data_IF_672512575184
#
_entry.id   IF_672512575184
#
_cell.length_a   1.000
_cell.length_b   1.000
_cell.length_c   1.000
_cell.angle_alpha   90.00
_cell.angle_beta   90.00
_cell.angle_gamma   90.00
#
_symmetry.space_group_name_H-M   'P 1'
#
loop_
_entity.id
_entity.type
_entity.pdbx_description
1 polymer ?
#
# COMPACT_ATOMS: atom_id res chain seq x y z
N UNK A 1 15.80 43.19 17.30
CA UNK A 1 16.15 42.61 16.21
C UNK A 1 15.93 41.02 15.86
N UNK A 2 15.56 40.33 15.37
CA UNK A 2 13.71 40.61 14.81
C UNK A 2 13.01 39.48 14.51
N UNK A 3 12.11 38.92 15.52
CA UNK A 3 11.11 37.65 14.59
C UNK A 3 10.37 38.19 13.76
N UNK A 4 10.21 39.58 13.27
CA UNK A 4 9.43 40.13 12.09
C UNK A 4 10.34 39.49 10.98
N UNK A 5 11.84 39.37 10.97
CA UNK A 5 12.32 39.09 9.90
C UNK A 5 12.43 37.56 9.13
N UNK A 6 12.40 36.86 10.13
CA UNK A 6 12.25 35.07 9.47
C UNK A 6 10.66 35.39 8.80
N UNK A 7 9.94 36.19 9.68
CA UNK A 7 8.45 35.55 8.70
C UNK A 7 8.19 35.88 7.79
N UNK A 8 9.44 36.97 6.68
CA UNK A 8 9.43 37.87 5.43
C UNK A 8 9.90 36.69 4.73
N UNK A 9 10.62 36.28 4.80
CA UNK A 9 12.23 35.03 4.33
C UNK A 9 11.23 34.01 3.80
N UNK A 10 10.02 33.86 4.21
CA UNK A 10 9.54 32.45 3.85
C UNK A 10 8.18 32.56 2.88
N UNK A 11 7.49 33.85 2.61
CA UNK A 11 6.64 33.91 1.79
C UNK A 11 6.54 35.03 0.81
N UNK A 12 7.26 34.92 -0.63
CA UNK A 12 7.09 35.68 -1.39
C UNK A 12 5.29 35.70 -1.79
N UNK A 13 4.52 36.48 -1.67
CA UNK A 13 3.20 36.75 -2.07
C UNK A 13 3.28 37.32 -3.81
N UNK A 14 2.93 36.69 -4.32
CA UNK A 14 2.20 37.30 -5.85
C UNK A 14 0.94 36.79 -5.96
N UNK A 15 -0.05 38.16 -7.02
CA UNK A 15 -1.31 38.32 -7.00
C UNK A 15 -1.44 38.77 -8.08
N UNK A 16 -2.32 38.33 -8.81
CA UNK A 16 -2.86 38.63 -10.43
C UNK A 16 -2.12 38.39 -11.20
N UNK A 17 -2.71 38.57 -12.62
CA UNK A 17 -4.01 37.65 -13.04
C UNK A 17 -4.17 37.50 -14.52
N UNK A 18 -4.92 36.24 -14.67
CA UNK A 18 -5.47 35.87 -16.09
C UNK A 18 -4.77 36.32 -17.38
N UNK A 19 -4.60 35.51 -18.21
CA UNK A 19 -5.05 34.54 -19.63
C UNK A 19 -4.65 33.55 -19.45
N UNK A 20 -5.62 33.22 -20.58
CA UNK A 20 -4.95 31.41 -20.82
C UNK A 20 -4.51 31.21 -22.19
N UNK A 21 -4.64 29.91 -22.66
CA UNK A 21 -4.17 29.69 -24.15
C UNK A 21 -4.08 27.79 -24.02
N UNK A 22 -4.14 26.88 -25.48
CA UNK A 22 -4.59 25.70 -25.13
C UNK A 22 -3.34 25.26 -25.70
N UNK A 23 -3.18 23.60 -25.47
CA UNK A 23 -2.71 22.46 -25.55
C UNK A 23 -1.35 22.34 -26.13
N UNK A 24 -0.47 21.75 -25.48
CA UNK A 24 0.08 20.88 -26.32
C UNK A 24 0.98 19.49 -25.37
N UNK A 25 1.05 18.32 -25.11
CA UNK A 25 1.65 17.37 -24.80
C UNK A 25 3.71 17.47 -25.12
N UNK A 26 4.47 16.72 -24.73
CA UNK A 26 5.50 16.50 -24.96
C UNK A 26 6.28 15.26 -24.81
N UNK A 27 6.38 14.79 -25.87
CA UNK A 27 7.85 13.61 -26.25
C UNK A 27 7.68 13.52 -28.05
N UNK A 28 8.82 12.84 -28.34
CA UNK A 28 8.25 13.36 -29.83
C UNK A 28 8.38 12.42 -31.09
N UNK A 29 8.10 12.36 -32.14
CA UNK A 29 7.86 12.32 -33.24
C UNK A 29 8.91 11.94 -34.34
N UNK A 30 9.02 10.20 -34.25
CA UNK A 30 10.42 9.57 -35.58
C UNK A 30 9.72 9.36 -36.41
N UNK A 31 8.64 9.23 -37.32
CA UNK A 31 9.00 9.25 -38.44
C UNK A 31 10.22 8.34 -39.11
N UNK A 32 8.93 6.91 -39.78
CA UNK A 32 9.84 6.78 -40.60
C UNK A 32 8.30 6.42 -42.26
N UNK A 33 9.03 7.13 -43.31
CA UNK A 33 7.84 7.63 -44.01
C UNK A 33 7.81 7.34 -45.47
N UNK A 34 8.36 6.43 -46.24
CA UNK A 34 7.73 6.07 -47.46
C UNK A 34 7.45 4.62 -48.20
N UNK A 35 6.92 4.27 -49.06
CA UNK A 35 5.96 5.22 -49.96
C UNK A 35 4.53 4.26 -50.40
N UNK A 36 3.00 4.87 -50.50
CA UNK A 36 3.36 5.54 -51.04
C UNK A 36 2.42 5.00 -52.49
N UNK A 37 1.35 5.60 -53.32
CA UNK A 37 -0.27 4.50 -53.31
C UNK A 37 -0.86 4.56 -54.59
N UNK A 38 -2.08 3.11 -54.22
CA UNK A 38 -2.66 3.83 -55.78
C UNK A 38 -4.06 3.06 -55.40
N UNK A 39 -5.08 4.05 -56.41
CA UNK A 39 -6.72 4.04 -55.74
C UNK A 39 -7.25 2.71 -55.29
N UNK A 40 -7.98 2.70 -54.72
CA UNK A 40 -9.51 2.65 -54.55
C UNK A 40 -10.60 2.49 -53.09
N UNK A 41 -11.72 3.26 -53.72
CA UNK A 41 -12.64 3.31 -52.47
C UNK A 41 -13.10 1.88 -52.13
N UNK A 42 -13.79 1.66 -50.63
CA UNK A 42 -14.39 0.01 -50.34
C UNK A 42 -15.94 0.66 -50.50
N UNK A 43 -16.54 0.19 -51.73
CA UNK A 43 -18.20 0.75 -51.83
C UNK A 43 -18.45 -0.53 -51.59
N UNK A 44 -19.76 -0.99 -50.82
CA UNK A 44 -20.84 -1.93 -50.80
C UNK A 44 -20.18 -3.30 -51.07
N UNK A 45 -21.16 -4.48 -50.11
CA UNK A 45 -20.88 -5.55 -50.05
C UNK A 45 -22.68 -5.92 -50.66
N UNK A 46 -22.32 -6.83 -51.92
CA UNK A 46 -23.75 -6.95 -52.23
C UNK A 46 -24.45 -8.50 -52.28
N UNK A 47 -25.51 -8.14 -51.44
CA UNK A 47 -26.56 -9.62 -50.93
C UNK A 47 -26.49 -10.33 -50.33
N UNK A 48 -28.08 -11.28 -49.90
CA UNK A 48 -28.12 -11.33 -48.75
C UNK A 48 -28.81 -12.58 -48.04
N UNK A 49 -29.56 -12.35 -46.78
CA UNK A 49 -30.33 -13.33 -46.36
C UNK A 49 -29.60 -14.39 -45.57
N UNK A 50 -30.12 -14.73 -44.61
CA UNK A 50 -29.88 -16.11 -44.26
C UNK A 50 -30.64 -16.59 -42.68
N UNK A 51 -31.82 -16.33 -42.61
CA UNK A 51 -32.97 -16.40 -41.33
C UNK A 51 -32.86 -17.72 -41.19
N UNK A 52 -33.54 -17.80 -39.64
CA UNK A 52 -33.85 -19.30 -38.92
C UNK A 52 -34.47 -19.91 -39.15
N UNK A 53 -33.90 -21.56 -39.00
CA UNK A 53 -35.29 -22.45 -39.75
C UNK A 53 -34.88 -23.49 -38.43
N UNK A 54 -35.84 -24.59 -37.99
CA UNK A 54 -35.64 -25.04 -36.99
C UNK A 54 -36.70 -27.27 -36.91
N UNK A 55 -35.66 -27.76 -37.18
CA UNK A 55 -36.33 -29.43 -36.83
C UNK A 55 -36.97 -29.98 -38.18
N UNK A 56 -37.46 -31.40 -38.11
CA UNK A 56 -37.30 -31.82 -37.19
C UNK A 56 -36.14 -33.57 -37.49
N UNK A 57 -36.69 -35.04 -37.29
CA UNK A 57 -37.60 -35.69 -36.94
C UNK A 57 -36.74 -37.15 -36.71
N UNK A 58 -37.17 -38.13 -35.59
CA UNK A 58 -37.34 -39.65 -35.77
C UNK A 58 -35.96 -40.42 -36.04
N UNK A 59 -35.41 -41.47 -34.99
CA UNK A 59 -36.30 -42.09 -34.53
C UNK A 59 -35.34 -42.98 -32.67
N UNK A 60 -36.62 -43.57 -32.09
CA UNK A 60 -36.31 -43.56 -30.53
C UNK A 60 -35.30 -45.02 -30.93
N UNK A 61 -34.90 -45.61 -30.02
CA UNK A 61 -35.08 -46.82 -28.81
C UNK A 61 -34.30 -46.68 -26.72
N UNK A 62 -35.15 -47.10 -26.08
CA UNK A 62 -34.69 -46.74 -25.12
C UNK A 62 -34.09 -47.91 -23.98
N UNK A 63 -33.23 -47.39 -23.23
CA UNK A 63 -32.61 -48.27 -21.83
C UNK A 63 -31.88 -47.11 -20.99
N UNK A 64 -32.33 -47.78 -19.53
CA UNK A 64 -32.07 -46.59 -18.60
C UNK A 64 -30.57 -47.49 -17.89
N UNK A 65 -29.77 -46.53 -17.39
CA UNK A 65 -28.87 -46.77 -16.34
C UNK A 65 -28.64 -45.59 -16.04
N UNK A 66 -28.47 -45.51 -14.10
CA UNK A 66 -27.64 -44.00 -13.45
C UNK A 66 -26.29 -44.23 -13.12
N UNK A 67 -25.43 -43.79 -13.67
CA UNK A 67 -24.19 -43.56 -12.74
C UNK A 67 -23.63 -42.19 -12.77
N UNK A 68 -21.95 -41.84 -11.97
CA UNK A 68 -22.06 -40.66 -11.42
C UNK A 68 -20.80 -40.16 -12.08
N UNK A 69 -20.34 -39.20 -11.82
CA UNK A 69 -18.93 -38.88 -11.64
C UNK A 69 -18.04 -39.50 -12.83
N UNK A 70 -17.40 -38.74 -13.62
CA UNK A 70 -16.64 -37.11 -13.00
C UNK A 70 -15.51 -36.29 -13.92
N UNK A 71 -15.68 -34.85 -13.68
CA UNK A 71 -15.03 -34.21 -15.06
C UNK A 71 -14.00 -33.95 -14.12
N UNK A 72 -12.55 -34.03 -14.32
CA UNK A 72 -11.48 -33.48 -13.57
C UNK A 72 -11.44 -31.90 -13.53
N UNK A 73 -12.03 -31.13 -12.64
CA UNK A 73 -11.64 -29.74 -12.01
C UNK A 73 -10.33 -29.61 -11.93
N UNK A 74 -9.10 -28.67 -12.96
CA UNK A 74 -7.88 -28.68 -12.63
C UNK A 74 -8.08 -27.17 -11.36
N UNK A 75 -7.90 -27.95 -10.38
CA UNK A 75 -8.31 -27.02 -9.13
C UNK A 75 -6.99 -26.14 -8.86
N UNK A 76 -6.56 -25.12 -9.59
CA UNK A 76 -5.54 -23.99 -9.26
C UNK A 76 -5.83 -23.67 -8.24
N UNK A 77 -5.52 -24.25 -6.98
CA UNK A 77 -4.91 -23.79 -5.61
C UNK A 77 -4.43 -22.65 -5.23
N UNK A 78 -5.39 -21.52 -5.32
CA UNK A 78 -4.89 -19.83 -5.18
C UNK A 78 -5.12 -20.21 -3.60
N UNK A 79 -3.36 -20.69 -2.87
CA UNK A 79 -3.32 -20.80 -1.49
C UNK A 79 -3.57 -19.16 -0.94
N UNK A 80 -4.52 -19.59 0.24
CA UNK A 80 -5.12 -18.28 0.48
C UNK A 80 -3.76 -17.61 1.82
N UNK A 81 -3.05 -16.45 1.60
CA UNK A 81 -2.24 -15.86 2.56
C UNK A 81 -2.58 -16.53 3.66
N UNK A 82 -1.65 -17.38 4.55
CA UNK A 82 -2.23 -17.69 5.83
C UNK A 82 -2.14 -16.57 7.40
N UNK A 83 -1.76 -15.37 6.30
CA UNK A 83 -1.95 -13.47 7.65
C UNK A 83 -2.57 -12.52 6.40
N UNK A 84 -3.20 -11.72 6.77
CA UNK A 84 -3.94 -10.47 5.71
C UNK A 84 -2.66 -9.64 5.59
N UNK A 85 -3.05 -8.72 4.09
CA UNK A 85 -2.32 -8.70 3.95
C UNK A 85 -1.93 -7.04 4.49
N UNK A 86 -2.99 -6.58 4.94
CA UNK A 86 -2.87 -5.34 6.16
C UNK A 86 -1.82 -6.01 7.44
N UNK A 87 -2.05 -6.89 8.21
CA UNK A 87 -1.20 -7.45 9.27
C UNK A 87 0.23 -7.75 8.54
N UNK A 88 0.51 -8.05 7.25
CA UNK A 88 2.18 -8.41 7.14
C UNK A 88 2.22 -6.86 6.80
N UNK A 89 1.54 -6.09 6.40
CA UNK A 89 2.26 -4.51 6.02
C UNK A 89 2.76 -3.78 7.63
N UNK A 90 1.67 -3.96 8.32
CA UNK A 90 2.05 -3.35 9.65
C UNK A 90 3.20 -4.17 10.34
N UNK A 91 3.23 -5.05 10.16
CA UNK A 91 4.33 -5.63 10.74
C UNK A 91 6.40 -5.43 10.08
N UNK A 92 5.85 -5.65 8.97
CA UNK A 92 6.87 -4.61 7.90
C UNK A 92 7.40 -3.15 8.30
N UNK A 93 5.91 -2.15 8.91
CA UNK A 93 6.07 -0.69 9.40
C UNK A 93 7.05 -0.88 10.63
N UNK A 94 6.35 -1.69 11.81
CA UNK A 94 7.14 -1.66 12.85
C UNK A 94 8.46 -2.15 12.67
N UNK A 95 8.85 -3.13 11.63
CA UNK A 95 10.25 -3.30 11.83
C UNK A 95 10.77 -3.07 11.21
N UNK A 96 10.69 -2.41 10.07
CA UNK A 96 11.34 -1.59 9.30
C UNK A 96 12.03 -0.03 10.73
N UNK A 97 10.96 0.07 11.22
CA UNK A 97 11.65 1.55 11.67
C UNK A 97 12.19 0.87 13.24
N UNK A 98 11.68 0.11 13.60
CA UNK A 98 12.60 -0.43 14.81
C UNK A 98 13.67 -1.14 14.58
N UNK A 99 14.04 -1.33 13.46
CA UNK A 99 15.25 -1.88 13.04
C UNK A 99 16.45 -0.50 12.54
N UNK A 100 15.96 0.76 12.22
CA UNK A 100 16.44 1.98 12.11
C UNK A 100 16.70 2.67 13.04
N UNK A 101 15.76 3.24 13.64
CA UNK A 101 15.29 4.75 14.77
C UNK A 101 16.47 4.04 15.79
N UNK A 102 16.05 2.82 16.50
CA UNK A 102 17.19 2.36 18.12
C UNK A 102 18.38 2.04 17.45
N UNK A 103 18.89 1.54 16.28
CA UNK A 103 19.46 1.78 15.94
C UNK A 103 21.14 3.27 15.03
N UNK A 104 20.00 4.20 14.69
CA UNK A 104 20.55 5.22 14.66
C UNK A 104 21.09 6.19 15.81
N UNK A 105 19.91 6.01 17.07
CA UNK A 105 20.02 6.44 18.27
C UNK A 105 21.10 6.01 18.87
N UNK A 106 21.71 4.58 18.81
CA UNK A 106 22.66 3.44 19.75
C UNK A 106 23.56 4.07 19.00
N UNK A 107 24.32 4.06 18.06
CA UNK A 107 25.08 4.34 16.89
C UNK A 107 25.15 5.92 17.14
N UNK A 108 24.70 7.04 17.66
CA UNK A 108 24.54 8.37 18.05
C UNK A 108 25.20 8.72 19.57
N UNK A 109 24.78 7.76 20.41
CA UNK A 109 24.83 7.89 21.78
C UNK A 109 26.54 7.17 22.11
N UNK A 110 26.60 6.09 20.89
CA UNK A 110 27.98 5.64 21.00
C UNK A 110 29.37 6.44 21.23
N UNK A 111 29.08 7.81 20.68
CA UNK A 111 30.15 9.07 20.42
C UNK A 111 30.11 9.66 22.10
N UNK A 112 29.26 9.23 23.22
CA UNK A 112 29.85 9.05 24.52
C UNK A 112 30.84 8.58 25.31
N UNK A 113 31.08 7.76 24.74
CA UNK A 113 31.52 6.37 24.94
C UNK A 113 31.58 5.46 26.38
N UNK A 114 30.70 5.76 27.18
CA UNK A 114 29.71 5.07 28.11
C UNK A 114 29.14 4.04 27.65
N UNK A 115 28.82 2.80 27.71
CA UNK A 115 28.02 1.96 26.89
C UNK A 115 26.22 1.74 27.99
N UNK A 116 26.71 2.49 29.23
CA UNK A 116 25.33 2.90 29.87
C UNK A 116 24.54 3.97 29.28
N UNK A 117 24.96 4.65 28.81
CA UNK A 117 24.06 5.96 28.12
C UNK A 117 23.59 5.66 27.05
N UNK A 118 24.17 4.47 25.95
CA UNK A 118 23.93 3.95 24.70
C UNK A 118 22.94 2.72 25.36
N UNK A 119 23.15 1.62 26.59
CA UNK A 119 21.63 0.87 26.70
C UNK A 119 20.76 1.54 27.51
N UNK A 120 20.65 2.63 28.45
CA UNK A 120 19.29 3.29 29.58
C UNK A 120 18.87 3.98 28.12
N UNK A 121 19.35 4.52 27.23
CA UNK A 121 18.60 5.53 26.09
C UNK A 121 18.39 4.66 24.99
N UNK A 122 18.54 3.34 24.08
CA UNK A 122 18.05 2.99 23.57
C UNK A 122 17.26 2.13 23.76
N UNK A 123 17.12 1.34 25.44
CA UNK A 123 15.88 0.71 25.82
C UNK A 123 14.57 2.03 26.31
N UNK A 124 15.03 2.78 26.72
CA UNK A 124 14.17 4.57 27.02
C UNK A 124 13.59 4.51 25.70
N UNK A 125 14.16 4.49 24.48
CA UNK A 125 13.28 4.74 23.37
C UNK A 125 12.71 3.74 22.80
N UNK A 126 13.84 2.66 22.78
CA UNK A 126 12.55 1.14 22.79
C UNK A 126 11.43 1.32 22.68
N UNK A 127 11.29 1.42 24.34
CA UNK A 127 10.32 1.19 24.39
C UNK A 127 9.08 2.42 24.24
N UNK A 128 9.34 3.34 24.42
CA UNK A 128 8.46 4.72 23.92
C UNK A 128 8.01 4.75 22.75
N UNK A 129 9.69 4.11 21.64
CA UNK A 129 8.56 4.00 20.45
C UNK A 129 8.17 2.87 20.06
N UNK A 130 7.93 2.07 20.45
CA UNK A 130 7.16 0.94 20.67
C UNK A 130 5.36 0.89 20.96
N UNK A 131 5.30 1.69 22.15
CA UNK A 131 3.83 2.86 22.70
C UNK A 131 3.39 3.51 21.41
N UNK A 132 4.59 4.41 21.57
CA UNK A 132 4.20 5.33 19.98
C UNK A 132 3.53 4.96 18.90
N UNK A 133 4.14 3.95 18.67
CA UNK A 133 3.86 3.36 16.75
C UNK A 133 2.55 2.31 17.04
N UNK A 134 2.73 1.78 18.20
CA UNK A 134 1.34 0.91 18.46
C UNK A 134 0.23 1.96 18.64
N UNK A 135 0.07 3.01 19.50
CA UNK A 135 -0.99 3.89 19.40
C UNK A 135 -1.04 4.49 18.41
N UNK A 136 0.01 5.07 17.25
CA UNK A 136 -0.44 5.60 16.10
C UNK A 136 -1.26 4.33 15.07
N UNK A 137 -1.13 3.10 15.30
CA UNK A 137 -1.97 2.25 14.31
C UNK A 137 -2.70 1.80 14.84
N UNK A 138 -3.11 1.99 16.26
CA UNK A 138 -4.54 1.69 16.91
C UNK A 138 -5.19 3.24 16.72
N UNK A 139 -4.88 4.06 16.54
CA UNK A 139 -5.40 5.52 16.18
C UNK A 139 -5.86 5.71 14.84
N UNK A 140 -5.04 5.25 13.85
CA UNK A 140 -5.17 4.84 12.22
C UNK A 140 -6.38 4.02 11.93
N UNK A 141 -6.31 2.75 12.57
CA UNK A 141 -7.46 1.92 12.40
C UNK A 141 -8.90 2.22 13.31
N UNK A 142 -9.26 2.65 13.95
CA UNK A 142 -10.12 3.67 15.04
C UNK A 142 -10.29 4.25 13.87
N UNK A 143 -9.98 5.37 13.42
CA UNK A 143 -9.98 6.41 12.74
C UNK A 143 -10.65 6.13 11.21
N UNK A 144 -10.26 5.05 10.49
CA UNK A 144 -10.65 4.31 9.57
C UNK A 144 -12.08 3.65 9.49
N UNK A 145 -12.66 2.72 10.55
CA UNK A 145 -13.92 2.72 11.20
C UNK A 145 -15.10 3.62 11.57
N UNK A 146 -14.26 4.87 12.50
CA UNK A 146 -15.01 5.80 12.32
C UNK A 146 -15.56 6.71 11.67
N UNK A 147 -14.73 6.68 10.52
CA UNK A 147 -14.96 7.41 8.94
C UNK A 147 -15.64 6.29 8.37
N UNK A 148 -15.56 5.01 8.59
CA UNK A 148 -16.50 3.80 7.64
C UNK A 148 -18.12 4.00 8.43
N UNK A 149 -18.43 4.03 9.85
CA UNK A 149 -19.37 4.18 9.94
C UNK A 149 -20.46 5.51 9.90
N UNK A 150 -19.35 6.76 10.24
CA UNK A 150 -19.60 8.42 9.57
C UNK A 150 -20.85 7.95 8.13
N UNK A 151 -20.02 7.22 6.73
CA UNK A 151 -19.99 7.46 5.75
C UNK A 151 -20.91 6.32 5.14
N UNK A 152 -21.24 5.36 6.27
CA UNK A 152 -22.44 4.46 5.98
C UNK A 152 -23.32 5.50 6.64
N UNK A 153 -23.59 5.80 7.53
CA UNK A 153 -24.70 6.83 8.52
C UNK A 153 -25.03 7.77 7.17
N UNK A 154 -24.37 8.12 6.64
CA UNK A 154 -24.60 9.82 5.40
C UNK A 154 -25.39 9.23 4.48
N UNK A 155 -24.94 7.41 3.94
CA UNK A 155 -25.02 7.16 2.41
C UNK A 155 -26.60 6.52 2.93
N UNK A 156 -26.75 5.79 4.43
CA UNK A 156 -27.98 5.50 4.35
C UNK A 156 -29.18 6.89 4.49
N UNK A 157 -28.80 8.01 4.84
CA UNK A 157 -29.55 9.00 5.12
C UNK A 157 -30.10 9.49 3.39
N UNK A 158 -28.32 9.83 2.85
CA UNK A 158 -29.04 10.09 1.08
C UNK A 158 -29.86 9.14 0.81
N UNK A 159 -29.85 8.14 0.87
CA UNK A 159 -30.52 6.96 0.01
C UNK A 159 -32.06 7.43 0.66
N UNK A 160 -32.28 7.11 1.77
CA UNK A 160 -33.50 7.83 2.36
C UNK A 160 -34.43 8.97 1.96
N UNK A 161 -33.62 10.17 1.95
CA UNK A 161 -33.68 11.49 1.91
C UNK A 161 -33.99 11.81 0.07
N UNK A 162 -32.38 11.16 -0.34
CA UNK A 162 -32.55 11.86 -2.19
C UNK A 162 -32.92 10.49 -3.15
N UNK A 163 -33.75 9.97 -3.26
CA UNK A 163 -33.75 8.43 -4.18
C UNK A 163 -33.06 9.01 -5.47
N UNK A 164 -33.89 10.35 -5.67
CA UNK A 164 -33.58 10.75 -7.18
C UNK A 164 -32.15 11.08 -7.65
N UNK A 165 -30.91 11.29 -6.90
CA UNK A 165 -29.80 11.60 -7.07
C UNK A 165 -29.32 10.54 -6.91
N UNK A 166 -29.65 9.23 -6.60
CA UNK A 166 -28.48 7.69 -6.80
C UNK A 166 -28.59 7.31 -8.13
N UNK A 167 -29.18 7.56 -9.06
CA UNK A 167 -29.09 6.77 -10.62
C UNK A 167 -27.81 7.94 -11.44
N UNK A 168 -27.73 8.78 -10.77
CA UNK A 168 -26.41 10.02 -11.47
C UNK A 168 -25.68 9.38 -10.41
N UNK A 169 -25.17 9.18 -9.33
CA UNK A 169 -24.32 8.67 -8.26
C UNK A 169 -23.62 7.44 -9.04
N UNK A 170 -24.63 6.32 -9.39
CA UNK A 170 -24.27 5.12 -9.44
C UNK A 170 -23.31 5.13 -11.11
N UNK A 171 -24.48 6.12 -12.05
CA UNK A 171 -23.88 6.49 -13.58
C UNK A 171 -22.35 6.75 -13.43
N UNK A 172 -21.91 7.75 -12.81
CA UNK A 172 -20.40 8.30 -12.25
C UNK A 172 -19.49 7.64 -12.32
N UNK A 173 -20.01 6.29 -11.42
CA UNK A 173 -18.99 4.89 -10.90
C UNK A 173 -18.54 4.23 -12.06
N UNK A 174 -19.43 4.58 -13.11
CA UNK A 174 -19.32 4.19 -14.22
C UNK A 174 -18.77 5.04 -15.59
N UNK A 175 -18.67 6.49 -15.35
CA UNK A 175 -18.64 7.08 -16.38
C UNK A 175 -16.73 7.18 -16.90
N UNK A 176 -15.61 6.75 -16.06
CA UNK A 176 -14.50 5.94 -16.80
C UNK A 176 -14.25 5.09 -17.66
N UNK A 177 -15.36 3.94 -17.66
CA UNK A 177 -15.43 2.90 -18.57
C UNK A 177 -15.94 3.17 -20.07
N UNK A 178 -16.24 4.44 -20.09
CA UNK A 178 -17.10 4.57 -21.72
C UNK A 178 -18.38 3.68 -21.81
N UNK A 179 -18.93 3.35 -21.03
CA UNK A 179 -19.94 2.48 -21.19
C UNK A 179 -21.06 2.95 -21.84
N UNK A 180 -22.01 2.72 -22.74
CA UNK A 180 -23.47 3.50 -23.71
C UNK A 180 -24.14 3.29 -22.20
N UNK A 181 -24.85 4.52 -22.39
CA UNK A 181 -26.33 4.48 -21.24
C UNK A 181 -27.19 3.36 -21.27
N UNK A 182 -27.39 3.02 -22.63
CA UNK A 182 -28.25 1.87 -22.53
C UNK A 182 -27.53 0.33 -22.14
N UNK A 183 -26.59 0.23 -22.00
CA UNK A 183 -26.33 -1.10 -21.10
C UNK A 183 -26.11 -0.82 -19.45
N UNK A 184 -26.28 0.44 -19.51
CA UNK A 184 -25.87 0.94 -17.25
C UNK A 184 -27.10 0.96 -17.16
N UNK A 185 -28.13 1.46 -17.70
CA UNK A 185 -29.58 1.78 -17.24
C UNK A 185 -30.43 0.22 -16.71
N UNK A 186 -30.59 -0.36 -17.33
CA UNK A 186 -30.98 -2.03 -16.87
C UNK A 186 -30.21 -2.55 -15.39
N UNK A 187 -29.00 -1.93 -15.09
CA UNK A 187 -27.98 -2.37 -14.00
C UNK A 187 -28.26 -1.70 -12.81
N UNK A 188 -28.09 -0.30 -13.26
CA UNK A 188 -28.61 0.93 -12.35
C UNK A 188 -30.34 0.37 -11.86
N UNK A 189 -31.10 0.11 -12.46
CA UNK A 189 -32.61 -0.28 -12.41
C UNK A 189 -32.38 -1.49 -11.41
N UNK A 190 -31.51 -2.40 -11.56
CA UNK A 190 -31.32 -3.46 -10.81
C UNK A 190 -31.25 -3.62 -9.62
N UNK A 191 -29.76 -2.61 -9.12
CA UNK A 191 -29.41 -2.16 -8.19
C UNK A 191 -30.02 -1.56 -7.00
N UNK A 192 -31.11 -0.37 -7.69
CA UNK A 192 -31.60 -0.18 -7.50
C UNK A 192 -33.41 -0.46 -6.42
N UNK A 193 -33.84 -1.52 -6.59
CA UNK A 193 -34.46 -2.59 -6.46
C UNK A 193 -33.99 -3.26 -5.00
N UNK A 194 -33.14 -2.99 -4.50
CA UNK A 194 -32.74 -3.11 -3.14
C UNK A 194 -32.11 -2.41 -2.36
N UNK A 195 -32.41 -1.37 -1.55
CA UNK A 195 -31.69 -0.58 -0.78
C UNK A 195 -30.61 -0.81 -0.17
N UNK A 196 -30.26 -2.28 0.67
CA UNK A 196 -29.09 -2.78 0.84
C UNK A 196 -28.15 -3.32 0.03
N UNK A 197 -27.92 -3.31 -1.30
CA UNK A 197 -27.39 -3.80 -2.36
C UNK A 197 -27.11 -1.91 -2.54
N UNK A 198 -28.04 -1.18 -2.99
CA UNK A 198 -27.61 0.05 -3.33
C UNK A 198 -26.42 0.77 -2.31
N UNK A 199 -26.90 0.65 -0.97
CA UNK A 199 -25.88 1.11 0.19
C UNK A 199 -24.89 0.91 0.53
N UNK A 200 -23.99 -0.98 -0.19
CA UNK A 200 -23.36 -1.43 -0.56
C UNK A 200 -22.38 -1.00 -1.75
N UNK A 201 -23.35 -0.48 -2.64
CA UNK A 201 -21.98 -0.58 -3.90
C UNK A 201 -22.03 1.25 -3.50
N UNK A 202 -22.82 2.01 -3.00
CA UNK A 202 -22.25 3.23 -3.19
C UNK A 202 -21.06 3.28 -1.91
N UNK A 203 -20.90 2.44 -1.07
CA UNK A 203 -19.66 2.23 0.29
C UNK A 203 -19.14 1.85 -0.97
N UNK A 204 -18.62 0.56 -1.31
CA UNK A 204 -17.98 -0.17 -2.05
C UNK A 204 -17.36 0.86 -3.17
N UNK A 205 -18.27 1.14 -4.22
CA UNK A 205 -17.54 1.75 -5.47
C UNK A 205 -17.66 3.60 -5.04
N UNK A 206 -18.18 4.03 -5.25
CA UNK A 206 -18.00 5.54 -5.10
C UNK A 206 -17.64 6.11 -3.75
N UNK A 207 -17.56 5.20 -2.50
CA UNK A 207 -16.46 5.49 -1.66
C UNK A 207 -15.13 4.90 -1.53
N UNK A 208 -15.35 3.57 -2.18
CA UNK A 208 -13.89 2.94 -2.06
C UNK A 208 -13.90 2.40 -0.75
N UNK A 209 -15.05 2.03 0.34
CA UNK A 209 -14.78 1.85 1.19
C UNK A 209 -15.55 0.42 1.42
N UNK A 210 -15.54 -0.55 0.51
CA UNK A 210 -16.23 -2.51 0.57
C UNK A 210 -16.43 -2.69 2.26
N UNK A 211 -17.47 -2.89 2.39
CA UNK A 211 -17.82 -3.54 3.84
C UNK A 211 -16.96 -4.62 4.39
N UNK A 212 -16.82 -4.53 5.94
CA UNK A 212 -15.77 -5.44 6.30
C UNK A 212 -15.95 -6.81 6.29
N UNK A 213 -16.98 -7.77 6.23
CA UNK A 213 -17.05 -8.73 6.78
C UNK A 213 -15.65 -9.78 6.22
N UNK A 214 -14.87 -9.76 4.96
CA UNK A 214 -13.60 -10.58 5.10
C UNK A 214 -12.70 -10.40 6.44
N UNK A 215 -12.68 -9.47 6.94
CA UNK A 215 -11.18 -8.83 7.94
C UNK A 215 -11.69 -8.82 9.29
N UNK A 216 -11.74 -10.05 10.44
CA UNK A 216 -11.61 -10.27 11.47
C UNK A 216 -10.24 -9.42 12.23
N UNK A 217 -9.92 -7.73 11.50
CA UNK A 217 -9.05 -7.26 12.58
C UNK A 217 -8.99 -5.84 13.05
N UNK A 218 -9.29 -5.43 14.44
CA UNK A 218 -9.62 -5.13 15.17
C UNK A 218 -8.22 -3.95 15.04
N UNK A 219 -8.72 -2.45 15.63
CA UNK A 219 -7.07 -1.84 15.93
C UNK A 219 -6.43 -2.08 16.25
N UNK A 220 -6.86 -2.56 17.85
CA UNK A 220 -5.88 -3.11 18.47
C UNK A 220 -4.63 -4.00 18.22
N UNK A 221 -5.26 -5.00 17.29
CA UNK A 221 -4.96 -5.99 16.43
C UNK A 221 -3.15 -5.37 15.95
N UNK A 222 -3.45 -4.26 15.32
CA UNK A 222 -2.68 -3.17 14.16
C UNK A 222 -2.05 -2.98 15.21
N UNK A 223 -2.39 -2.67 16.06
CA UNK A 223 -1.49 -1.55 17.17
C UNK A 223 -0.06 -2.54 17.87
N UNK A 224 -0.84 -4.33 18.44
CA UNK A 224 0.31 -4.66 18.78
C UNK A 224 0.98 -5.36 17.66
N UNK A 225 1.01 -5.21 16.28
CA UNK A 225 1.70 -5.72 15.37
C UNK A 225 2.70 -5.30 14.79
N UNK A 226 2.37 -3.54 15.03
CA UNK A 226 3.52 -2.78 14.64
C UNK A 226 4.31 -2.31 16.21
N UNK A 227 3.82 -2.54 17.48
CA UNK A 227 4.73 -2.07 18.55
C UNK A 227 5.54 -3.45 18.41
N UNK A 228 5.06 -4.98 18.21
CA UNK A 228 5.53 -5.43 18.44
C UNK A 228 6.88 -5.92 17.08
N UNK A 229 6.21 -5.45 16.45
CA UNK A 229 7.57 -5.34 15.07
C UNK A 229 9.01 -4.12 15.35
N UNK A 230 8.40 -2.81 16.13
CA UNK A 230 9.44 -2.09 16.69
C UNK A 230 10.06 -2.82 17.37
N UNK A 231 9.41 -3.20 18.77
CA UNK A 231 10.09 -3.64 19.94
C UNK A 231 11.02 -5.15 19.41
N UNK A 232 10.90 -6.08 18.48
CA UNK A 232 11.59 -6.92 18.12
C UNK A 232 12.58 -6.34 17.44
N UNK A 233 12.33 -5.21 16.41
CA UNK A 233 13.55 -4.77 15.35
C UNK A 233 14.59 -4.08 16.40
N UNK A 234 14.27 -3.26 17.46
CA UNK A 234 14.84 -2.77 18.18
C UNK A 234 15.82 -3.15 18.81
N UNK A 235 15.51 -4.31 19.53
CA UNK A 235 16.18 -5.69 20.63
C UNK A 235 17.36 -5.75 20.18
N UNK A 236 16.93 -6.02 18.40
CA UNK A 236 18.44 -6.82 17.96
C UNK A 236 19.08 -5.92 17.84
N UNK A 237 19.39 -4.60 17.24
CA UNK A 237 20.62 -3.87 17.40
C UNK A 237 21.55 -3.40 18.92
N UNK A 238 20.19 -3.39 19.94
CA UNK A 238 20.60 -3.20 21.15
C UNK A 238 21.36 -4.32 21.59
N UNK A 239 20.78 -5.89 21.45
CA UNK A 239 21.53 -7.05 21.84
C UNK A 239 22.94 -7.33 22.42
N UNK A 240 23.84 -6.89 21.19
CA UNK A 240 25.32 -6.91 21.07
C UNK A 240 25.71 -5.95 22.48
N UNK A 241 25.29 -5.10 22.59
CA UNK A 241 26.00 -4.31 23.62
C UNK A 241 25.84 -4.54 25.08
N UNK A 242 24.65 -5.56 25.39
CA UNK A 242 24.82 -6.16 26.50
C UNK A 242 26.07 -7.44 26.60
N UNK A 243 26.28 -7.35 25.67
CA UNK A 243 27.36 -8.86 26.26
C UNK A 243 28.96 -8.12 25.67
N UNK A 244 29.38 -7.07 25.70
CA UNK A 244 30.49 -6.27 25.22
C UNK A 244 31.08 -5.66 26.42
N UNK A 245 32.38 -6.17 27.04
CA UNK A 245 32.65 -5.80 28.39
C UNK A 245 32.86 -4.29 28.04
N UNK A 246 33.31 -3.15 29.26
CA UNK A 246 32.84 -1.22 29.48
C UNK A 246 34.60 -0.91 28.62
N UNK A 247 35.28 -2.29 28.64
CA UNK A 247 37.05 -1.41 28.37
C UNK A 247 37.39 -1.82 26.66
N UNK A 248 35.90 -2.26 25.55
CA UNK A 248 36.02 -2.52 24.49
C UNK A 248 35.12 -2.15 23.83
N UNK A 249 34.57 -0.46 24.02
CA UNK A 249 33.67 0.17 23.27
C UNK A 249 33.54 -0.09 21.90
N UNK A 250 34.97 0.35 21.02
CA UNK A 250 35.04 0.56 19.82
C UNK A 250 35.08 -1.51 19.23
N UNK A 251 35.14 -2.13 19.77
CA UNK A 251 35.31 -3.56 19.16
C UNK A 251 33.40 -4.22 19.39
N UNK A 252 32.71 -3.39 20.29
CA UNK A 252 31.33 -3.43 20.28
C UNK A 252 30.42 -2.53 19.63
N UNK A 253 31.04 -1.62 19.32
CA UNK A 253 30.28 -0.79 18.20
C UNK A 253 30.32 -1.32 16.63
N UNK A 254 31.97 -2.03 16.27
CA UNK A 254 32.11 -2.86 15.03
C UNK A 254 31.60 -3.79 15.13
N UNK A 255 31.28 -5.01 16.17
CA UNK A 255 30.16 -5.92 16.24
C UNK A 255 28.41 -5.38 15.81
N UNK A 256 28.17 -4.31 16.61
CA UNK A 256 26.87 -3.90 16.24
C UNK A 256 26.69 -3.69 15.11
N UNK A 257 27.59 -3.00 14.42
CA UNK A 257 27.53 -2.60 12.88
C UNK A 257 27.44 -3.77 12.18
N UNK A 258 28.28 -4.71 12.33
CA UNK A 258 28.32 -6.03 11.91
C UNK A 258 27.10 -6.97 11.69
N UNK A 259 26.49 -7.03 12.93
CA UNK A 259 25.03 -7.68 13.08
C UNK A 259 24.01 -6.69 12.38
N UNK A 260 24.11 -5.19 12.32
CA UNK A 260 23.19 -4.67 12.04
C UNK A 260 22.86 -4.46 10.48
N UNK A 261 23.92 -4.51 9.77
CA UNK A 261 24.29 -4.29 8.62
C UNK A 261 23.61 -5.88 8.00
N UNK A 262 23.93 -7.33 8.90
CA UNK A 262 23.53 -8.47 8.54
C UNK A 262 21.88 -7.76 8.36
N UNK A 263 21.23 -7.69 9.69
CA UNK A 263 19.91 -7.74 9.97
C UNK A 263 18.87 -6.75 8.98
N UNK A 264 19.81 -5.23 8.74
CA UNK A 264 18.85 -4.91 7.75
C UNK A 264 18.60 -5.35 6.40
N UNK A 265 20.26 -5.61 6.11
CA UNK A 265 19.91 -6.76 4.43
C UNK A 265 19.14 -7.91 4.68
N UNK A 266 19.26 -8.55 5.60
CA UNK A 266 18.18 -9.72 5.49
C UNK A 266 16.93 -9.18 5.79
N UNK A 267 16.41 -8.15 6.25
CA UNK A 267 14.83 -7.69 6.26
C UNK A 267 14.54 -6.67 5.59
N UNK A 268 15.56 -6.11 4.18
CA UNK A 268 15.65 -5.68 3.14
C UNK A 268 14.66 -6.62 2.12
N UNK A 269 15.73 -7.61 2.19
CA UNK A 269 15.73 -9.22 1.18
C UNK A 269 13.70 -9.61 1.70
N UNK A 270 14.10 -10.09 3.17
CA UNK A 270 12.29 -10.62 3.38
C UNK A 270 11.65 -9.21 2.83
N UNK A 271 11.72 -8.12 3.35
CA UNK A 271 10.21 -7.10 2.72
C UNK A 271 9.73 -7.33 1.07
N UNK A 272 10.78 -7.45 0.07
CA UNK A 272 10.95 -7.72 -1.00
C UNK A 272 10.16 -9.09 -1.44
N UNK A 273 10.44 -10.37 -0.37
CA UNK A 273 9.55 -11.23 -0.78
C UNK A 273 8.66 -11.34 -0.25
N UNK A 274 8.03 -10.56 0.98
CA UNK A 274 6.71 -10.38 1.22
C UNK A 274 5.59 -9.58 1.21
N UNK A 275 6.08 -8.74 0.33
CA UNK A 275 5.07 -7.87 -0.52
C UNK A 275 4.72 -8.23 -1.61
N UNK A 276 4.91 -9.55 -2.10
CA UNK A 276 4.48 -9.95 -3.44
C UNK A 276 5.83 -9.77 -4.65
N UNK A 277 6.36 -8.77 -4.77
CA UNK A 277 7.39 -8.78 -5.53
C UNK A 277 8.10 -10.04 -6.27
N UNK A 278 7.72 -10.92 -5.97
CA UNK A 278 8.47 -12.41 -6.07
C UNK A 278 8.83 -12.54 -6.94
N UNK A 279 8.45 -11.47 -8.75
CA UNK A 279 8.41 -12.00 -10.36
C UNK A 279 10.15 -11.07 -9.96
N UNK A 280 10.63 -10.23 -9.15
CA UNK A 280 11.84 -9.75 -9.30
C UNK A 280 12.89 -10.67 -8.81
N UNK A 281 13.73 -11.13 -9.98
CA UNK A 281 14.54 -12.08 -9.51
C UNK A 281 15.78 -11.45 -8.52
N UNK A 282 16.94 -13.07 -8.18
CA UNK A 282 17.62 -12.21 -7.57
C UNK A 282 18.13 -11.05 -7.07
N UNK A 283 18.57 -10.64 -7.85
CA UNK A 283 19.03 -9.19 -7.97
C UNK A 283 18.46 -8.36 -7.28
N UNK A 284 16.74 -7.96 -7.22
CA UNK A 284 16.46 -7.37 -7.00
C UNK A 284 16.07 -8.01 -5.71
N UNK A 285 15.86 -8.50 -4.65
CA UNK A 285 15.83 -8.61 -3.41
C UNK A 285 17.08 -8.79 -2.61
N UNK A 286 18.57 -8.74 -3.96
CA UNK A 286 19.62 -7.80 -3.02
C UNK A 286 19.53 -6.30 -3.00
N UNK A 287 19.23 -6.24 -4.15
CA UNK A 287 18.86 -4.50 -4.27
C UNK A 287 17.97 -4.11 -2.83
N UNK A 288 16.89 -4.55 -2.84
CA UNK A 288 16.17 -4.18 -1.37
C UNK A 288 16.91 -4.34 -0.49
N UNK A 289 18.27 -5.32 -0.09
CA UNK A 289 19.06 -5.11 1.16
C UNK A 289 19.39 -4.62 0.91
N UNK A 290 20.43 -3.94 0.19
CA UNK A 290 21.70 -2.98 -0.21
C UNK A 290 20.91 -1.74 0.55
N UNK A 291 19.35 -1.19 -0.30
CA UNK A 291 18.67 0.13 -0.26
C UNK A 291 18.77 0.28 1.30
N UNK A 292 18.03 -1.03 2.35
CA UNK A 292 18.09 -0.84 3.65
C UNK A 292 19.03 -0.67 4.08
N UNK A 293 20.26 -1.16 3.94
CA UNK A 293 21.50 -1.03 4.84
C UNK A 293 22.33 0.52 4.28
N UNK A 294 21.76 1.22 3.36
CA UNK A 294 22.07 2.66 3.03
C UNK A 294 20.92 3.34 3.29
N UNK A 295 19.95 3.13 3.88
CA UNK A 295 19.42 3.89 4.58
C UNK A 295 19.45 3.92 5.75
N UNK A 296 19.50 2.96 6.78
CA UNK A 296 20.44 2.58 8.22
C UNK A 296 21.71 3.55 8.09
N UNK A 297 22.56 2.87 7.34
CA UNK A 297 23.81 3.66 7.25
C UNK A 297 23.86 5.14 7.49
N UNK A 298 22.64 5.70 6.71
CA UNK A 298 22.66 7.05 6.60
C UNK A 298 22.45 7.87 7.85
N UNK A 299 21.12 6.89 8.26
CA UNK A 299 20.63 7.50 9.64
C UNK A 299 21.62 7.54 10.88
N UNK A 300 22.15 6.41 11.04
CA UNK A 300 23.27 6.27 12.24
C UNK A 300 24.36 6.90 11.71
N UNK A 301 24.63 7.07 10.35
CA UNK A 301 26.44 8.61 10.34
C UNK A 301 25.81 9.84 11.04
N UNK A 302 24.04 10.08 10.21
CA UNK A 302 23.50 11.36 11.12
C UNK A 302 23.48 11.66 12.54
N UNK A 303 23.00 11.17 12.93
CA UNK A 303 22.71 10.76 14.36
C UNK A 303 23.99 10.96 15.07
N UNK A 304 25.24 10.21 14.45
CA UNK A 304 26.52 10.14 15.22
C UNK A 304 27.05 11.79 15.16
N UNK A 305 26.91 12.11 13.28
CA UNK A 305 27.76 13.70 13.72
C UNK A 305 26.85 14.56 13.66
N UNK A 306 25.56 14.31 14.35
CA UNK A 306 24.87 16.20 15.18
C UNK A 306 25.37 15.56 16.45
N UNK A 307 25.42 13.88 17.04
CA UNK A 307 26.15 14.23 18.78
C UNK A 307 27.26 14.71 18.82
N UNK A 308 28.09 14.67 17.86
CA UNK A 308 29.40 14.70 17.82
C UNK A 308 29.30 16.32 17.53
N UNK A 309 29.02 16.55 16.82
CA UNK A 309 29.00 18.26 16.31
C UNK A 309 28.35 19.09 17.69
N UNK A 310 28.02 18.28 18.79
CA UNK A 310 27.22 19.00 19.60
C UNK A 310 28.10 18.93 20.39
N UNK A 311 28.87 17.58 21.18
CA UNK A 311 30.05 17.45 22.11
C UNK A 311 31.07 17.99 21.51
N UNK A 312 31.54 18.18 20.27
CA UNK A 312 33.02 18.92 19.73
C UNK A 312 32.48 20.53 20.49
N UNK A 313 31.21 20.83 20.70
CA UNK A 313 31.17 22.60 21.29
C UNK A 313 31.43 22.58 22.82
N UNK A 314 31.26 21.30 23.67
CA UNK A 314 31.05 22.15 25.38
C UNK A 314 32.43 21.86 25.65
#
# INVERSE_FOLDING_TARGET
>A
MSIVALKNAILPSSSERSRGQEAAPLLPTTIYNACSPANQPWQDCPHPECPLKRRPSLSSQTSTTASSSSSPSNGGSSRKPWLDARTISDAIIGLSDGLTVPFALTAGLSAFNDTRVVIFGGCAELIAGSISMGLGGWLAGRGEAEFYEHTLTETEKLVASSPSEIPEIIHDVFRPYHLPHESIAPLVDSILKDPVATINFIMAFHHSLPPSESTKRTPLSSALTIAAGYFIGGAIPLLPYFFVARTQVMIGLLWSVGVMAACLFLFGVARVVAVGEGNKGWMGRVRGGIEMMVVGGVAAGASWGIVKALGDGS
#
